data_IF_741151130862
#
_entry.id   IF_741151130862
#
_cell.length_a   1.000
_cell.length_b   1.000
_cell.length_c   1.000
_cell.angle_alpha   90.00
_cell.angle_beta   90.00
_cell.angle_gamma   90.00
#
_symmetry.space_group_name_H-M   'P 1'
#
loop_
_entity.id
_entity.type
_entity.pdbx_description
1 polymer ?
#
# COMPACT_ATOMS: atom_id res chain seq x y z
N UNK A 1 24.12 8.38 19.97
CA UNK A 1 22.68 7.88 19.37
C UNK A 1 22.88 7.77 17.89
N UNK A 2 23.10 6.30 17.28
CA UNK A 2 23.58 5.91 16.25
C UNK A 2 22.87 4.65 15.38
N UNK A 3 21.50 4.51 15.43
CA UNK A 3 20.39 3.94 15.03
C UNK A 3 20.47 3.59 13.52
N UNK A 4 20.57 2.69 13.24
CA UNK A 4 20.24 2.44 11.63
C UNK A 4 18.58 2.73 11.32
N UNK A 5 18.73 3.45 10.14
CA UNK A 5 17.20 3.75 9.55
C UNK A 5 16.77 2.77 8.75
N UNK A 6 15.56 1.54 8.98
CA UNK A 6 14.96 1.43 7.57
C UNK A 6 14.14 1.96 7.32
N UNK A 7 14.49 2.72 5.88
CA UNK A 7 13.04 3.06 5.21
C UNK A 7 12.39 2.15 4.57
N UNK A 8 11.13 1.58 4.89
CA UNK A 8 9.75 1.53 4.38
C UNK A 8 8.99 1.96 3.25
N UNK A 9 9.50 2.11 1.98
CA UNK A 9 8.61 2.44 1.00
C UNK A 9 7.68 2.09 0.70
N UNK A 10 6.40 2.70 0.60
CA UNK A 10 5.60 1.67 0.34
C UNK A 10 4.34 3.07 -0.34
N UNK A 11 2.92 2.60 -0.62
CA UNK A 11 1.81 3.08 -1.23
C UNK A 11 0.58 2.63 -0.83
N UNK A 12 -0.71 3.72 -0.09
CA UNK A 12 -1.42 3.07 0.99
C UNK A 12 -2.08 2.16 0.04
N UNK A 13 -2.14 2.50 -1.60
CA UNK A 13 -3.16 1.52 -2.22
C UNK A 13 -2.19 0.24 -3.23
N UNK A 14 -1.41 0.19 -2.35
CA UNK A 14 -0.85 -0.96 -2.75
C UNK A 14 -1.04 -2.27 -2.51
N UNK A 15 -1.70 -3.42 -2.82
CA UNK A 15 -2.11 -4.68 -2.31
C UNK A 15 -1.16 -5.63 -1.63
N UNK A 16 0.25 -5.22 -2.23
CA UNK A 16 0.93 -6.05 -1.64
C UNK A 16 2.02 -5.19 -0.31
N UNK A 17 1.74 -4.15 -0.37
CA UNK A 17 2.14 -3.02 0.83
C UNK A 17 0.67 -3.85 1.88
N UNK A 18 -0.34 -3.56 1.57
CA UNK A 18 -1.59 -4.27 2.63
C UNK A 18 -1.70 -5.81 3.16
N UNK A 19 -1.06 -6.46 2.00
CA UNK A 19 -0.52 -7.88 2.31
C UNK A 19 0.05 -7.93 3.76
N UNK A 20 1.78 -6.74 3.52
CA UNK A 20 2.68 -7.03 4.61
C UNK A 20 2.69 -6.13 5.53
N UNK A 21 1.32 -5.23 5.96
CA UNK A 21 1.11 -4.06 6.97
C UNK A 21 0.78 -4.91 8.66
N UNK A 22 0.89 -6.43 8.62
CA UNK A 22 0.79 -7.30 9.63
C UNK A 22 2.89 -7.07 10.19
N UNK A 23 3.54 -7.29 8.96
CA UNK A 23 4.55 -7.97 9.24
C UNK A 23 5.49 -6.36 9.52
N UNK A 24 5.18 -5.58 9.00
CA UNK A 24 5.94 -4.10 8.92
C UNK A 24 5.78 -3.42 10.65
N UNK A 25 4.60 -3.90 11.02
CA UNK A 25 4.06 -3.44 12.38
C UNK A 25 5.00 -4.43 13.69
N UNK A 26 5.08 -5.88 12.97
CA UNK A 26 6.38 -6.67 13.83
C UNK A 26 7.32 -6.24 13.43
N UNK A 27 7.97 -6.04 13.39
CA UNK A 27 9.40 -5.14 12.32
C UNK A 27 9.21 -4.32 13.05
N UNK A 28 8.67 -3.10 13.26
CA UNK A 28 8.63 -2.05 13.96
C UNK A 28 8.65 -2.00 15.75
N UNK A 29 8.03 -2.94 15.71
CA UNK A 29 8.01 -3.75 17.23
C UNK A 29 8.69 -4.47 17.98
N UNK A 30 9.43 -4.80 17.30
CA UNK A 30 10.62 -6.31 17.82
C UNK A 30 11.82 -5.17 17.79
N UNK A 31 11.65 -3.99 16.73
CA UNK A 31 13.23 -3.50 16.12
C UNK A 31 13.25 -2.01 16.86
N UNK A 32 12.32 -1.52 17.55
CA UNK A 32 11.97 -0.47 18.02
C UNK A 32 13.53 0.44 19.22
N UNK A 33 13.95 -0.34 19.37
CA UNK A 33 15.39 -0.22 20.25
C UNK A 33 16.56 -0.10 19.65
N UNK A 34 16.71 -0.52 18.51
CA UNK A 34 17.90 -0.30 17.54
C UNK A 34 17.73 0.13 15.86
N UNK A 35 16.51 -0.16 15.49
CA UNK A 35 16.34 0.41 14.41
C UNK A 35 15.11 1.63 14.18
N UNK A 36 15.06 3.05 13.54
CA UNK A 36 13.97 3.89 13.01
C UNK A 36 13.87 3.73 12.16
N UNK A 37 12.36 3.16 12.18
CA UNK A 37 11.58 2.48 10.99
C UNK A 37 10.67 4.08 10.22
N UNK A 38 11.39 4.10 8.80
CA UNK A 38 10.74 5.66 8.70
C UNK A 38 10.01 4.82 7.81
N UNK A 39 8.37 6.07 6.96
CA UNK A 39 8.26 5.86 5.32
C UNK A 39 8.44 6.49 5.07
N UNK A 40 8.53 6.11 3.29
CA UNK A 40 8.94 7.15 2.26
C UNK A 40 7.58 6.41 1.63
N UNK A 41 6.69 7.80 0.73
CA UNK A 41 5.81 7.17 0.21
C UNK A 41 6.16 7.19 -1.31
N UNK A 42 5.57 5.99 -1.98
CA UNK A 42 6.56 5.64 -3.27
C UNK A 42 5.65 6.21 -4.70
N UNK A 43 4.55 6.73 -4.46
CA UNK A 43 3.97 7.21 -5.14
C UNK A 43 3.10 6.46 -6.33
N UNK A 44 2.62 5.41 -6.29
CA UNK A 44 2.06 4.26 -6.98
C UNK A 44 1.76 4.46 -8.56
N UNK A 45 1.22 4.83 -8.41
CA UNK A 45 0.10 6.11 -9.53
C UNK A 45 -0.30 7.40 -9.09
N UNK A 46 0.81 8.25 -9.19
CA UNK A 46 0.29 9.88 -8.45
C UNK A 46 -0.04 10.73 -9.59
N UNK A 47 -0.98 11.37 -9.27
CA UNK A 47 -1.53 12.12 -10.51
C UNK A 47 -2.47 11.56 -11.45
N UNK A 48 -2.79 10.08 -11.87
CA UNK A 48 -3.90 9.83 -12.52
C UNK A 48 -4.92 10.58 -12.31
N UNK A 49 -5.34 10.61 -13.80
CA UNK A 49 -6.93 11.05 -13.79
C UNK A 49 -7.49 10.62 -15.06
N UNK A 50 -7.06 9.60 -15.57
CA UNK A 50 -7.85 8.75 -16.67
C UNK A 50 -8.48 7.47 -15.85
N UNK A 51 -9.48 7.04 -15.64
CA UNK A 51 -10.51 5.86 -15.45
C UNK A 51 -9.31 4.70 -15.98
N UNK A 52 -9.91 3.76 -14.49
CA UNK A 52 -8.89 2.70 -15.05
C UNK A 52 -9.40 1.62 -16.07
N UNK A 53 -8.80 0.87 -16.99
CA UNK A 53 -8.75 0.12 -17.97
C UNK A 53 -9.15 -1.08 -17.66
N UNK A 54 -10.53 -1.60 -18.03
CA UNK A 54 -10.78 -3.29 -17.94
C UNK A 54 -9.55 -4.04 -17.32
N UNK A 55 -8.80 -4.45 -18.16
CA UNK A 55 -7.60 -4.74 -18.30
C UNK A 55 -6.55 -5.27 -17.17
N UNK A 56 -6.51 -3.25 -16.91
CA UNK A 56 -5.49 -3.11 -15.47
C UNK A 56 -6.28 -3.55 -13.86
N UNK A 57 -7.91 -3.44 -14.73
CA UNK A 57 -8.65 -3.71 -13.51
C UNK A 57 -8.67 -5.18 -13.00
N UNK A 58 -8.76 -6.06 -13.90
CA UNK A 58 -8.66 -7.17 -13.96
C UNK A 58 -7.14 -7.71 -13.10
N UNK A 59 -5.69 -6.89 -13.82
CA UNK A 59 -4.81 -7.80 -13.30
C UNK A 59 -4.44 -6.91 -11.96
N UNK A 60 -5.12 -6.29 -11.36
CA UNK A 60 -5.31 -5.37 -9.68
C UNK A 60 -6.23 -6.53 -8.87
N UNK A 61 -7.24 -7.24 -9.38
CA UNK A 61 -7.91 -7.90 -8.92
C UNK A 61 -7.11 -8.98 -8.36
N UNK A 62 -6.20 -9.64 -9.48
CA UNK A 62 -5.74 -11.13 -9.70
C UNK A 62 -4.55 -10.83 -8.18
N UNK A 63 -3.94 -9.64 -8.79
CA UNK A 63 -2.96 -9.20 -7.17
C UNK A 63 -3.60 -9.33 -5.74
N UNK A 64 -4.92 -8.84 -5.37
CA UNK A 64 -5.73 -9.00 -4.71
C UNK A 64 -6.09 -10.15 -4.04
N UNK A 65 -6.34 -11.49 -5.12
CA UNK A 65 -6.81 -12.43 -4.56
C UNK A 65 -5.43 -13.08 -4.75
N UNK A 66 -4.24 -13.31 -5.40
CA UNK A 66 -2.80 -13.01 -4.74
C UNK A 66 -2.28 -13.33 -3.53
N UNK A 67 -2.68 -11.87 -3.37
CA UNK A 67 -2.26 -11.10 -1.36
C UNK A 67 -2.99 -11.65 -0.57
N UNK A 68 -4.43 -12.15 -0.39
CA UNK A 68 -5.38 -12.65 0.55
C UNK A 68 -4.75 -14.03 0.36
N UNK A 69 -4.84 -14.76 -0.66
CA UNK A 69 -4.23 -16.11 -0.99
C UNK A 69 -2.53 -16.55 0.17
N UNK A 70 -1.62 -15.74 -0.21
CA UNK A 70 -0.69 -15.55 0.35
C UNK A 70 -0.13 -14.94 1.78
N UNK A 71 -1.53 -13.90 2.26
CA UNK A 71 -1.02 -13.69 3.65
C UNK A 71 -2.38 -13.64 4.60
N UNK A 72 -3.50 -14.00 3.85
CA UNK A 72 -4.84 -14.55 4.74
C UNK A 72 -5.37 -12.78 4.80
N UNK A 73 -4.84 -11.27 3.96
CA UNK A 73 -4.95 -10.21 4.32
C UNK A 73 -6.75 -9.89 4.03
N UNK A 74 -7.34 -9.37 4.36
CA UNK A 74 -8.73 -9.05 4.05
C UNK A 74 -8.69 -8.13 2.66
N UNK A 75 -10.24 -8.50 2.16
CA UNK A 75 -10.35 -7.70 0.72
C UNK A 75 -11.83 -7.89 0.71
N UNK A 76 -12.24 -6.73 0.06
CA UNK A 76 -13.65 -6.51 -0.84
C UNK A 76 -13.64 -6.78 -1.82
N UNK A 77 -14.04 -7.65 -2.59
CA UNK A 77 -14.07 -8.23 -4.16
C UNK A 77 -15.33 -7.50 -4.73
N UNK A 78 -16.69 -7.83 -3.82
CA UNK A 78 -17.65 -7.04 -4.10
C UNK A 78 -17.72 -5.73 -4.16
N UNK A 79 -18.16 -5.17 -5.92
CA UNK A 79 -18.20 -3.38 -6.21
C UNK A 79 -16.84 -3.29 -6.41
N UNK A 80 -15.67 -3.90 -6.08
CA UNK A 80 -14.44 -3.45 -6.34
C UNK A 80 -13.95 -2.70 -7.35
N UNK A 81 -13.48 -1.23 -7.36
CA UNK A 81 -13.28 -0.40 -8.59
C UNK A 81 -13.99 -0.43 -9.31
N UNK A 82 -15.36 0.50 -9.33
CA UNK A 82 -16.74 0.45 -10.34
C UNK A 82 -16.50 0.84 -11.56
N UNK A 83 -16.80 1.32 -12.41
CA UNK A 83 -17.26 2.00 -13.38
C UNK A 83 -16.54 3.15 -13.82
N UNK A 84 -15.67 4.16 -13.84
CA UNK A 84 -15.19 5.47 -13.62
C UNK A 84 -13.98 5.59 -12.75
N UNK A 85 -13.78 4.68 -12.21
CA UNK A 85 -12.45 4.74 -10.85
C UNK A 85 -11.25 5.43 -11.38
N UNK A 86 -10.94 6.01 -10.65
CA UNK A 86 -9.85 6.54 -10.88
C UNK A 86 -8.87 6.42 -10.03
N UNK A 87 -8.09 5.51 -10.22
CA UNK A 87 -7.24 4.81 -9.50
C UNK A 87 -5.93 6.02 -9.21
N UNK A 88 -5.52 7.16 -8.39
CA UNK A 88 -4.60 7.87 -8.24
C UNK A 88 -4.42 8.03 -6.80
N UNK A 89 -3.18 7.66 -6.79
CA UNK A 89 -2.17 7.41 -5.59
C UNK A 89 -1.99 8.12 -4.63
N UNK A 90 -1.78 9.36 -5.59
CA UNK A 90 -1.01 11.06 -4.63
C UNK A 90 -2.08 11.35 -3.70
N UNK A 91 -3.39 11.27 -3.91
CA UNK A 91 -4.22 11.91 -2.40
C UNK A 91 -3.94 11.19 -1.35
N UNK A 92 -4.27 10.08 -1.50
CA UNK A 92 -4.04 9.16 0.24
C UNK A 92 -2.77 9.56 0.52
N UNK A 93 -1.82 9.21 -0.50
CA UNK A 93 -0.03 9.21 0.10
C UNK A 93 -0.37 10.58 0.42
N UNK A 94 -0.37 11.64 0.44
CA UNK A 94 -0.53 13.08 0.91
C UNK A 94 -1.17 13.15 2.23
N UNK A 95 -2.63 12.27 2.58
CA UNK A 95 -2.96 12.59 3.22
C UNK A 95 -2.34 11.56 4.22
N UNK A 96 -1.41 10.48 4.34
CA UNK A 96 -0.62 10.04 5.43
C UNK A 96 0.53 10.90 5.54
N UNK A 97 1.05 11.40 5.02
CA UNK A 97 2.40 12.45 5.31
C UNK A 97 1.46 13.62 5.95
N UNK A 98 0.62 14.34 5.96
CA UNK A 98 -0.23 15.41 6.32
C UNK A 98 -0.47 14.89 7.95
N UNK A 99 -0.74 13.67 8.46
CA UNK A 99 -1.04 12.85 9.49
C UNK A 99 0.25 12.24 10.35
N UNK A 100 1.56 12.92 9.75
CA UNK A 100 3.13 11.84 9.99
C UNK A 100 3.53 12.91 10.95
#
# INVERSE_FOLDING_TARGET
MNGKTLWYIADPMCSWCWGFAPIIKEIRSNYCTTLKVELVLGGLRPGTKQTIAPAQREEILHHWKAVKQATGQSFRFEGAMPEGFIYDTEPPSRGVVAMS
#
